data_IF_215972851530
#
_entry.id   IF_215972851530
#
_cell.length_a   1.000
_cell.length_b   1.000
_cell.length_c   1.000
_cell.angle_alpha   90.00
_cell.angle_beta   90.00
_cell.angle_gamma   90.00
#
_symmetry.space_group_name_H-M   'P 1'
#
loop_
_entity.id
_entity.type
_entity.pdbx_description
1 polymer ?
#
# COMPACT_ATOMS: atom_id res chain seq x y z
N UNK A 1 6.54 -34.74 17.35
CA UNK A 1 6.89 -33.63 16.51
C UNK A 1 6.22 -32.60 16.80
N UNK A 2 5.92 -31.90 18.08
CA UNK A 2 4.68 -30.93 18.53
C UNK A 2 4.79 -29.91 17.38
N UNK A 3 4.26 -29.41 16.65
CA UNK A 3 3.85 -27.95 16.22
C UNK A 3 3.95 -26.57 17.11
N UNK A 4 4.98 -25.96 16.40
CA UNK A 4 5.56 -25.15 17.55
C UNK A 4 4.58 -23.53 17.83
N UNK A 5 4.41 -23.14 18.95
CA UNK A 5 4.07 -22.38 19.11
C UNK A 5 4.47 -20.92 18.69
N UNK A 6 4.05 -20.48 17.32
CA UNK A 6 4.19 -19.07 17.19
C UNK A 6 4.13 -17.87 18.31
N UNK A 7 5.35 -17.40 18.68
CA UNK A 7 5.61 -16.35 19.72
C UNK A 7 5.00 -15.04 19.52
N UNK A 8 4.43 -14.76 20.55
CA UNK A 8 3.32 -13.53 20.09
C UNK A 8 4.30 -11.87 20.07
N UNK A 9 5.65 -12.21 20.78
CA UNK A 9 6.34 -10.67 20.21
C UNK A 9 7.33 -11.13 19.27
N UNK A 10 7.22 -11.82 18.35
CA UNK A 10 7.83 -11.97 17.26
C UNK A 10 7.84 -11.89 15.84
N UNK A 11 7.69 -10.98 14.99
CA UNK A 11 7.14 -10.29 13.91
C UNK A 11 7.79 -10.90 12.57
N UNK A 12 9.08 -11.60 12.56
CA UNK A 12 9.38 -12.05 11.67
C UNK A 12 10.21 -11.13 11.06
N UNK A 13 10.07 -11.39 9.17
CA UNK A 13 10.35 -10.22 8.34
C UNK A 13 9.70 -9.20 8.72
N UNK A 14 9.34 -8.40 9.41
CA UNK A 14 9.32 -6.89 8.98
C UNK A 14 10.54 -6.01 8.79
N UNK A 15 10.43 -4.80 7.94
CA UNK A 15 11.31 -3.51 8.44
C UNK A 15 11.14 -2.85 9.92
N UNK A 16 12.38 -1.84 9.06
CA UNK A 16 12.37 -1.13 10.71
C UNK A 16 11.29 -0.11 10.95
N UNK A 17 10.53 0.49 10.06
CA UNK A 17 9.65 1.16 9.68
C UNK A 17 8.45 0.41 10.11
N UNK A 18 8.25 -0.82 9.77
CA UNK A 18 7.07 -1.70 9.72
C UNK A 18 6.90 -1.30 11.15
N UNK A 19 7.96 -1.94 11.77
CA UNK A 19 8.06 -1.88 13.47
C UNK A 19 7.47 -0.53 13.94
N UNK A 20 8.10 0.30 13.55
CA UNK A 20 7.87 1.57 14.33
C UNK A 20 6.39 1.74 13.98
N UNK A 21 5.84 2.01 13.43
CA UNK A 21 4.68 2.21 13.14
C UNK A 21 3.84 1.14 13.74
N UNK A 22 3.77 0.16 14.07
CA UNK A 22 3.37 -1.12 14.86
C UNK A 22 3.14 -0.56 16.18
N UNK A 23 4.26 -0.55 16.61
CA UNK A 23 4.40 0.25 17.79
C UNK A 23 4.27 1.13 18.46
N UNK A 24 3.88 2.75 17.61
CA UNK A 24 3.61 4.02 17.86
C UNK A 24 1.90 3.89 17.46
N UNK A 25 1.55 2.48 17.43
CA UNK A 25 -0.39 2.41 17.51
C UNK A 25 -0.89 2.78 19.04
N UNK A 26 -2.23 3.63 18.65
CA UNK A 26 -2.59 4.11 20.22
C UNK A 26 -2.89 2.96 21.22
N UNK A 27 -3.10 1.47 20.20
CA UNK A 27 -3.26 0.00 21.61
C UNK A 27 -1.73 -0.20 22.08
N UNK A 28 -0.31 0.41 21.62
CA UNK A 28 0.74 0.01 22.57
C UNK A 28 1.14 1.52 23.40
N UNK A 29 1.26 0.50 24.63
CA UNK A 29 2.19 1.60 25.66
C UNK A 29 3.21 1.87 26.11
N UNK A 30 4.24 2.85 26.37
CA UNK A 30 5.47 2.89 26.95
C UNK A 30 5.78 1.43 27.04
N UNK A 31 7.03 0.98 26.38
CA UNK A 31 7.66 -0.38 26.93
C UNK A 31 7.12 -1.44 26.10
N UNK A 32 6.19 -1.17 24.72
CA UNK A 32 5.97 -1.63 24.03
C UNK A 32 7.14 -2.64 23.21
N UNK A 33 6.91 -3.46 23.15
CA UNK A 33 8.25 -4.43 22.14
C UNK A 33 7.83 -5.00 20.75
N UNK A 34 8.54 -5.81 19.92
CA UNK A 34 9.00 -6.44 19.55
C UNK A 34 10.25 -6.72 18.96
N UNK A 35 10.51 -8.78 18.76
CA UNK A 35 11.52 -8.98 17.83
C UNK A 35 11.46 -8.82 16.37
N UNK A 36 12.27 -8.43 15.29
CA UNK A 36 12.34 -8.88 13.87
C UNK A 36 13.21 -9.21 13.65
N UNK A 37 13.70 -9.58 12.34
CA UNK A 37 14.90 -10.30 11.09
C UNK A 37 15.41 -8.94 11.42
N UNK A 38 16.84 -9.17 11.53
CA UNK A 38 17.68 -7.71 10.92
C UNK A 38 17.76 -7.73 9.38
N UNK A 39 17.80 -6.66 9.21
CA UNK A 39 17.53 -5.99 7.84
C UNK A 39 19.32 -5.78 7.15
N UNK A 40 19.79 -5.95 8.23
CA UNK A 40 21.83 -5.38 8.12
C UNK A 40 22.15 -6.35 7.80
N UNK A 41 22.03 -7.21 8.61
CA UNK A 41 22.80 -8.56 8.47
C UNK A 41 22.08 -10.19 8.57
N UNK A 42 22.10 -11.08 7.81
CA UNK A 42 21.85 -12.33 7.78
C UNK A 42 22.03 -13.10 9.30
N UNK A 43 21.03 -13.64 9.45
CA UNK A 43 20.89 -14.22 10.86
C UNK A 43 20.86 -13.45 11.79
N UNK A 44 21.13 -12.46 11.99
CA UNK A 44 20.75 -11.30 13.19
C UNK A 44 18.99 -11.13 13.28
N UNK A 45 19.02 -10.64 14.19
CA UNK A 45 17.90 -10.01 15.04
C UNK A 45 17.92 -8.20 15.49
N UNK A 46 16.67 -7.75 15.51
CA UNK A 46 16.53 -6.34 16.08
C UNK A 46 15.61 -6.30 16.93
N UNK A 47 15.28 -6.19 17.98
CA UNK A 47 14.45 -5.77 19.12
C UNK A 47 13.82 -3.95 18.72
N UNK A 48 13.14 -3.92 18.62
CA UNK A 48 12.15 -2.76 18.80
C UNK A 48 11.32 -2.50 20.04
N UNK A 49 11.68 -1.19 20.87
CA UNK A 49 11.42 -0.67 21.75
C UNK A 49 10.42 0.29 21.91
N UNK A 50 9.06 1.06 22.34
CA UNK A 50 8.88 1.64 22.37
C UNK A 50 8.88 2.87 23.42
N UNK A 51 9.83 4.38 23.18
CA UNK A 51 10.00 4.75 24.29
C UNK A 51 9.20 6.20 24.26
N UNK A 52 8.01 6.10 24.93
CA UNK A 52 7.08 7.65 24.73
C UNK A 52 6.36 7.94 23.39
N UNK A 53 6.95 9.06 22.89
CA UNK A 53 6.54 9.00 21.21
C UNK A 53 7.12 8.77 20.42
N UNK A 54 8.76 7.88 20.24
CA UNK A 54 9.46 7.36 19.75
C UNK A 54 9.60 6.06 20.05
N UNK A 55 10.26 4.99 19.03
CA UNK A 55 10.68 4.15 19.05
C UNK A 55 11.97 3.90 18.85
N UNK A 56 12.71 2.96 19.83
CA UNK A 56 14.33 2.45 19.98
C UNK A 56 14.82 1.39 19.22
N UNK A 57 15.78 1.20 18.76
CA UNK A 57 16.02 -0.04 18.00
C UNK A 57 17.28 -0.44 18.82
N UNK A 58 17.62 -2.04 19.32
CA UNK A 58 18.46 -2.73 19.22
C UNK A 58 18.82 -4.01 18.57
N UNK A 59 20.18 -4.00 18.50
CA UNK A 59 20.76 -5.35 17.48
C UNK A 59 21.09 -6.46 18.39
N UNK A 60 20.18 -7.45 18.37
CA UNK A 60 20.27 -8.77 18.74
C UNK A 60 20.98 -9.53 17.77
N UNK A 61 22.74 -9.78 18.49
CA UNK A 61 23.78 -10.43 17.74
C UNK A 61 24.09 -11.80 18.14
N UNK A 62 24.22 -12.74 17.35
CA UNK A 62 24.28 -14.31 17.59
C UNK A 62 25.51 -14.68 18.26
N UNK A 63 26.20 -15.53 18.87
CA UNK A 63 27.87 -16.13 19.01
C UNK A 63 27.57 -17.42 18.33
N UNK A 64 29.39 -17.86 17.28
CA UNK A 64 29.40 -18.51 17.37
C UNK A 64 28.90 -20.24 17.59
N UNK A 65 28.68 -20.14 18.99
CA UNK A 65 28.63 -21.47 19.64
C UNK A 65 27.32 -21.23 20.06
N UNK A 66 26.02 -20.73 19.33
CA UNK A 66 25.12 -20.69 20.10
C UNK A 66 24.91 -19.38 20.58
N UNK A 67 23.42 -18.80 21.00
CA UNK A 67 23.18 -17.86 21.71
C UNK A 67 23.20 -16.04 21.42
N UNK A 68 22.81 -15.70 21.95
CA UNK A 68 22.09 -14.26 21.50
C UNK A 68 22.72 -13.32 22.68
N UNK A 69 23.07 -11.79 22.11
CA UNK A 69 23.05 -10.41 23.10
C UNK A 69 22.75 -9.42 22.81
N UNK A 70 22.68 -8.28 22.94
CA UNK A 70 22.62 -7.06 23.28
C UNK A 70 23.83 -6.29 23.29
N UNK A 71 23.81 -6.34 24.91
CA UNK A 71 25.42 -5.88 25.14
C UNK A 71 26.35 -7.42 25.20
N UNK A 72 27.35 -7.35 25.17
CA UNK A 72 28.42 -8.48 24.80
C UNK A 72 28.35 -9.07 26.59
N UNK A 73 28.53 -8.36 27.52
CA UNK A 73 28.14 -8.74 29.23
C UNK A 73 27.29 -9.22 29.24
N UNK A 74 26.11 -9.62 28.91
CA UNK A 74 25.26 -10.62 29.35
C UNK A 74 24.75 -11.44 27.54
N UNK A 75 25.00 -12.38 27.96
CA UNK A 75 24.14 -13.24 26.96
C UNK A 75 23.20 -14.67 27.51
N UNK A 76 22.60 -14.88 26.24
CA UNK A 76 20.85 -15.52 26.79
C UNK A 76 21.21 -16.62 25.30
N UNK A 77 20.83 -17.85 26.27
CA UNK A 77 20.36 -19.31 25.32
C UNK A 77 19.14 -19.16 24.12
N UNK A 78 18.56 -18.41 24.13
CA UNK A 78 17.35 -18.31 23.91
C UNK A 78 16.58 -16.92 23.39
N UNK A 79 16.17 -16.11 23.02
CA UNK A 79 15.62 -15.32 22.57
C UNK A 79 14.43 -14.72 23.98
N UNK A 80 13.43 -15.90 24.38
CA UNK A 80 13.25 -15.85 25.45
C UNK A 80 13.52 -15.37 26.51
N UNK A 81 14.41 -16.19 26.90
CA UNK A 81 15.71 -15.90 28.25
C UNK A 81 15.87 -14.17 27.73
N UNK A 82 16.33 -13.79 26.40
CA UNK A 82 16.80 -12.38 26.70
C UNK A 82 15.56 -11.05 27.11
N UNK A 83 14.08 -11.69 26.39
CA UNK A 83 13.50 -10.87 26.66
C UNK A 83 12.84 -10.73 28.16
N UNK A 84 12.60 -12.20 28.96
CA UNK A 84 12.10 -12.32 30.42
C UNK A 84 13.45 -11.47 30.88
N UNK A 85 14.93 -11.27 30.81
CA UNK A 85 15.80 -10.76 31.64
C UNK A 85 15.56 -9.07 31.33
N UNK A 86 15.18 -8.78 30.11
CA UNK A 86 15.53 -7.05 29.91
C UNK A 86 13.49 -6.82 30.08
N UNK A 87 12.41 -7.49 30.30
CA UNK A 87 11.10 -7.37 31.64
C UNK A 87 11.74 -7.02 32.45
N UNK A 88 12.51 -7.71 33.27
CA UNK A 88 12.45 -7.32 34.74
C UNK A 88 13.42 -6.43 34.71
N UNK A 89 14.80 -5.82 34.18
CA UNK A 89 15.41 -4.94 33.61
C UNK A 89 16.11 -4.47 32.76
N UNK A 90 16.31 -2.79 32.99
CA UNK A 90 16.39 -2.64 31.24
C UNK A 90 17.72 -2.77 31.00
N UNK A 91 18.31 -2.82 31.90
CA UNK A 91 20.15 -3.47 31.81
C UNK A 91 20.64 -2.58 30.22
N UNK A 92 20.80 -1.72 30.48
CA UNK A 92 21.33 -0.21 29.28
C UNK A 92 20.03 0.50 28.34
N UNK A 93 19.16 -0.76 28.16
CA UNK A 93 17.94 -0.48 27.48
C UNK A 93 17.64 0.73 27.59
N UNK A 94 16.63 1.41 27.08
CA UNK A 94 15.86 2.65 27.18
C UNK A 94 14.78 2.59 28.20
N UNK A 95 13.82 1.69 28.29
CA UNK A 95 13.01 1.38 29.13
C UNK A 95 12.80 -0.45 29.14
N UNK A 96 12.70 -0.58 30.68
CA UNK A 96 12.11 -2.11 30.60
C UNK A 96 11.04 -2.62 29.51
N UNK A 97 11.09 -3.82 29.09
CA UNK A 97 10.13 -4.48 28.15
C UNK A 97 8.88 -4.65 28.74
N UNK A 98 7.78 -4.31 28.32
CA UNK A 98 6.40 -4.38 28.78
C UNK A 98 5.56 -5.35 28.35
N UNK A 99 4.70 -4.81 27.77
CA UNK A 99 3.79 -5.90 26.70
C UNK A 99 4.04 -5.75 25.18
N UNK A 100 4.29 -7.36 24.87
CA UNK A 100 4.21 -7.49 23.08
C UNK A 100 3.54 -6.46 22.06
N UNK A 101 4.09 -5.74 21.19
CA UNK A 101 3.51 -5.11 20.59
C UNK A 101 2.07 -5.50 20.06
N UNK A 102 0.92 -4.87 20.16
CA UNK A 102 -0.08 -5.56 19.82
C UNK A 102 -0.23 -5.89 18.08
N UNK A 103 -0.24 -7.13 17.93
CA UNK A 103 -0.33 -8.05 16.59
C UNK A 103 -1.75 -7.24 16.03
N UNK A 104 -2.28 -6.43 15.52
CA UNK A 104 -3.55 -6.20 14.89
C UNK A 104 -3.30 -7.12 13.89
N UNK A 105 -4.19 -8.53 13.79
CA UNK A 105 -3.77 -8.91 12.34
C UNK A 105 -4.48 -8.54 11.86
N UNK A 106 -3.70 -8.41 10.87
CA UNK A 106 -4.20 -8.30 9.27
C UNK A 106 -5.57 -8.93 9.16
N UNK A 107 -6.26 -8.34 8.55
CA UNK A 107 -7.75 -9.36 8.19
C UNK A 107 -7.07 -10.93 7.82
N UNK A 108 -7.27 -11.77 7.97
CA UNK A 108 -6.31 -12.91 7.15
C UNK A 108 -7.76 -13.18 6.29
N UNK A 109 -7.20 -13.08 4.87
CA UNK A 109 -8.42 -13.34 3.98
C UNK A 109 -8.67 -14.08 3.49
N UNK A 110 -7.18 -15.34 4.14
CA UNK A 110 -7.29 -16.75 3.65
C UNK A 110 -8.33 -17.93 4.83
N UNK A 111 -9.04 -16.37 5.31
CA UNK A 111 -10.48 -17.48 6.37
C UNK A 111 -11.37 -17.89 6.14
N UNK A 112 -11.62 -16.93 4.91
CA UNK A 112 -13.09 -16.98 4.11
C UNK A 112 -13.48 -17.93 3.58
N UNK A 113 -12.36 -19.21 3.09
CA UNK A 113 -12.53 -19.96 1.96
C UNK A 113 -11.29 -21.15 2.59
N UNK A 114 -11.40 -22.06 3.61
CA UNK A 114 -11.16 -23.54 3.23
C UNK A 114 -12.37 -24.35 2.67
N UNK A 115 -13.61 -23.92 2.07
CA UNK A 115 -14.74 -24.76 1.83
C UNK A 115 -14.92 -23.92 -0.11
N UNK A 116 -14.41 -22.30 0.20
CA UNK A 116 -15.20 -21.46 -1.29
C UNK A 116 -14.00 -21.21 -2.09
N UNK A 117 -12.38 -21.48 -1.87
CA UNK A 117 -11.33 -21.28 -2.65
C UNK A 117 -11.26 -21.37 -3.97
N UNK A 118 -12.20 -21.94 -4.99
CA UNK A 118 -12.41 -22.45 -6.09
C UNK A 118 -13.58 -22.00 -6.58
N UNK A 119 -14.56 -21.76 -5.32
CA UNK A 119 -16.18 -21.06 -5.81
C UNK A 119 -16.14 -19.43 -5.18
N UNK A 120 -15.51 -18.64 -6.36
CA UNK A 120 -15.92 -17.32 -6.61
C UNK A 120 -17.65 -17.04 -6.80
N UNK A 121 -18.56 -17.90 -7.19
CA UNK A 121 -19.87 -17.46 -7.26
C UNK A 121 -20.37 -17.42 -6.11
N UNK A 122 -21.42 -16.98 -5.29
CA UNK A 122 -21.96 -16.89 -4.22
C UNK A 122 -23.53 -16.66 -4.52
N UNK A 123 -24.14 -16.87 -3.39
CA UNK A 123 -25.89 -16.53 -3.26
C UNK A 123 -25.91 -15.29 -3.05
N UNK A 124 -26.47 -14.02 -4.46
CA UNK A 124 -27.06 -13.15 -3.49
C UNK A 124 -27.64 -12.81 -2.26
N UNK A 125 -28.41 -13.67 -2.01
CA UNK A 125 -29.79 -13.65 -0.62
C UNK A 125 -28.33 -13.73 0.22
N UNK A 126 -27.23 -14.22 0.36
CA UNK A 126 -26.10 -14.22 1.40
C UNK A 126 -25.26 -12.78 1.64
N UNK A 127 -25.42 -12.05 1.16
CA UNK A 127 -25.33 -10.19 0.38
C UNK A 127 -26.91 -9.23 1.43
N UNK A 128 -26.47 -8.46 2.65
CA UNK A 128 -27.40 -7.36 2.87
C UNK A 128 -26.65 -6.10 2.65
N UNK A 129 -27.18 -5.27 1.68
CA UNK A 129 -26.93 -3.94 1.53
C UNK A 129 -27.16 -3.02 2.58
N UNK A 130 -26.38 -2.12 3.06
CA UNK A 130 -26.38 -1.29 4.05
C UNK A 130 -26.48 0.15 3.88
N UNK A 131 -25.85 0.70 2.72
CA UNK A 131 -26.06 2.47 1.79
C UNK A 131 -25.15 2.34 1.08
N UNK A 132 -25.91 3.42 0.21
CA UNK A 132 -24.53 3.13 -0.75
C UNK A 132 -23.38 4.13 -0.66
N UNK A 133 -22.44 3.50 -1.06
CA UNK A 133 -20.85 4.47 -0.98
C UNK A 133 -20.94 5.59 -2.19
N UNK A 134 -21.18 5.01 -3.36
CA UNK A 134 -21.18 6.34 -4.61
C UNK A 134 -22.06 5.21 -5.59
N UNK A 135 -21.28 6.37 -6.69
CA UNK A 135 -22.16 5.57 -8.23
C UNK A 135 -20.60 6.37 -9.28
N UNK A 136 -20.74 5.35 -10.04
CA UNK A 136 -19.19 5.34 -10.76
C UNK A 136 -20.15 5.38 -12.20
N UNK A 137 -19.06 5.40 -12.95
CA UNK A 137 -19.80 5.26 -14.87
C UNK A 137 -20.44 3.83 -15.01
N UNK A 138 -20.00 3.22 -14.14
CA UNK A 138 -20.43 1.62 -14.42
C UNK A 138 -21.59 1.11 -13.96
N UNK A 139 -21.82 2.07 -12.83
CA UNK A 139 -22.96 1.23 -11.82
C UNK A 139 -22.79 2.15 -10.48
N UNK A 140 -23.13 1.65 -9.10
CA UNK A 140 -23.18 2.01 -7.81
C UNK A 140 -22.21 1.09 -6.99
N UNK A 141 -21.52 1.30 -6.27
CA UNK A 141 -20.81 0.96 -5.55
C UNK A 141 -21.79 1.13 -3.71
N UNK A 142 -21.76 0.09 -2.98
CA UNK A 142 -22.34 -0.24 -1.48
C UNK A 142 -21.92 -0.94 -0.55
N UNK A 143 -22.30 -0.17 0.34
CA UNK A 143 -21.60 -0.82 1.55
C UNK A 143 -22.33 -2.01 2.20
N UNK A 144 -21.98 -3.44 2.84
CA UNK A 144 -23.15 -3.85 2.93
C UNK A 144 -22.06 -5.05 3.45
N UNK A 145 -23.11 -6.53 3.86
CA UNK A 145 -22.50 -7.42 4.85
C UNK A 145 -22.68 -9.07 4.20
N UNK A 146 -21.86 -9.39 4.14
CA UNK A 146 -21.94 -11.30 3.25
C UNK A 146 -22.07 -11.84 4.86
N UNK A 147 -23.09 -12.79 4.42
CA UNK A 147 -23.28 -13.77 5.88
C UNK A 147 -23.82 -13.19 7.28
N UNK A 148 -24.08 -11.70 6.97
CA UNK A 148 -24.08 -10.87 8.54
C UNK A 148 -22.90 -10.34 9.34
N UNK A 149 -21.73 -10.97 8.81
CA UNK A 149 -21.09 -10.99 9.83
C UNK A 149 -19.54 -10.32 8.95
N UNK A 150 -19.18 -10.03 7.49
CA UNK A 150 -18.02 -9.91 7.26
C UNK A 150 -18.27 -8.27 6.42
N UNK A 151 -18.13 -7.46 6.83
CA UNK A 151 -18.12 -6.17 5.68
C UNK A 151 -17.32 -5.75 4.37
N UNK A 152 -18.56 -6.02 3.72
CA UNK A 152 -17.97 -5.76 2.11
C UNK A 152 -18.48 -4.91 1.17
N UNK A 153 -17.50 -4.54 0.20
CA UNK A 153 -18.51 -3.77 -0.89
C UNK A 153 -18.65 -4.02 -1.94
N UNK A 154 -20.05 -3.86 -2.21
CA UNK A 154 -20.90 -4.42 -3.34
C UNK A 154 -20.94 -3.67 -4.66
N UNK A 155 -20.00 -3.83 -5.87
CA UNK A 155 -20.30 -3.02 -7.10
C UNK A 155 -21.41 -3.70 -7.76
N UNK A 156 -22.50 -2.81 -8.46
CA UNK A 156 -23.16 -3.23 -8.77
C UNK A 156 -23.45 -2.71 -10.41
N UNK A 157 -23.57 -3.80 -11.46
CA UNK A 157 -23.56 -3.19 -12.91
C UNK A 157 -25.18 -3.00 -12.90
N UNK A 158 -25.55 -1.41 -13.39
CA UNK A 158 -26.79 -0.84 -13.93
C UNK A 158 -26.90 -1.63 -15.16
N UNK A 159 -27.90 -1.93 -15.47
CA UNK A 159 -28.97 -3.20 -16.79
C UNK A 159 -28.66 -1.87 -18.13
N UNK A 160 -27.60 -2.31 -19.35
CA UNK A 160 -27.75 -0.96 -20.17
C UNK A 160 -26.60 -0.30 -19.80
N UNK A 161 -25.84 -0.74 -19.46
CA UNK A 161 -24.43 0.45 -18.98
C UNK A 161 -23.01 -0.04 -19.33
N UNK A 162 -23.04 -1.39 -19.31
CA UNK A 162 -22.07 -1.51 -20.25
C UNK A 162 -22.10 -2.96 -20.22
N UNK A 163 -21.65 -3.66 -21.13
CA UNK A 163 -21.47 -5.68 -21.53
C UNK A 163 -21.06 -5.90 -20.50
N UNK A 164 -21.92 -7.50 -19.76
CA UNK A 164 -21.43 -8.10 -18.71
C UNK A 164 -20.08 -8.37 -18.57
N UNK A 165 -19.22 -8.92 -19.94
CA UNK A 165 -18.45 -9.33 -20.05
C UNK A 165 -16.98 -8.44 -19.69
N UNK A 166 -16.92 -7.07 -20.22
CA UNK A 166 -16.48 -6.06 -19.80
C UNK A 166 -16.47 -5.69 -18.57
N UNK A 167 -17.77 -5.75 -17.71
CA UNK A 167 -17.53 -5.83 -15.96
C UNK A 167 -17.21 -6.54 -15.37
N UNK A 168 -17.51 -8.35 -16.06
CA UNK A 168 -16.76 -9.10 -15.60
C UNK A 168 -15.35 -9.15 -15.68
N UNK A 169 -14.04 -8.38 -16.75
CA UNK A 169 -13.40 -8.66 -17.18
C UNK A 169 -12.47 -8.03 -15.91
N UNK A 170 -12.68 -6.63 -15.36
CA UNK A 170 -12.26 -6.25 -13.61
C UNK A 170 -11.80 -7.24 -12.49
N UNK A 171 -12.95 -7.85 -12.98
CA UNK A 171 -13.10 -9.45 -11.55
C UNK A 171 -12.08 -10.78 -11.96
N UNK A 172 -12.07 -10.97 -13.30
CA UNK A 172 -10.87 -11.56 -13.88
C UNK A 172 -9.46 -11.46 -13.66
N UNK A 173 -9.16 -10.29 -13.70
CA UNK A 173 -8.05 -9.58 -13.24
C UNK A 173 -7.96 -9.09 -11.68
N UNK A 174 -8.77 -9.17 -10.88
CA UNK A 174 -8.72 -9.23 -9.02
C UNK A 174 -7.87 -11.03 -8.96
N UNK A 175 -9.09 -11.34 -9.68
CA UNK A 175 -8.51 -13.10 -9.37
C UNK A 175 -7.10 -13.93 -9.45
N UNK A 176 -6.36 -13.08 -10.70
CA UNK A 176 -5.24 -13.23 -10.85
C UNK A 176 -4.36 -12.64 -10.39
N UNK A 177 -4.28 -11.45 -9.61
CA UNK A 177 -3.42 -10.72 -9.18
C UNK A 177 -3.49 -10.70 -7.59
N UNK A 178 -3.04 -10.83 -6.54
CA UNK A 178 -3.14 -10.84 -5.58
C UNK A 178 -2.02 -10.38 -4.89
N UNK A 179 -2.20 -9.39 -3.73
CA UNK A 179 -1.14 -8.46 -3.20
C UNK A 179 -1.54 -7.24 -2.22
N UNK A 180 -0.87 -7.44 -1.56
CA UNK A 180 -1.42 -6.65 -0.24
C UNK A 180 -1.58 -5.08 0.23
N UNK A 181 -1.16 -4.52 -1.15
CA UNK A 181 -1.23 -3.35 -1.61
C UNK A 181 -2.06 -3.14 -2.77
N UNK A 182 -3.15 -3.83 -3.38
CA UNK A 182 -4.29 -4.28 -4.14
C UNK A 182 -5.38 -4.81 -3.52
N UNK A 183 -6.84 -3.94 -3.92
CA UNK A 183 -8.15 -4.37 -3.77
C UNK A 183 -7.98 -5.82 -3.89
N UNK A 184 -8.58 -6.23 -2.89
CA UNK A 184 -8.96 -8.33 -2.86
C UNK A 184 -10.15 -8.21 -2.84
N UNK A 185 -10.40 -9.08 -4.44
CA UNK A 185 -12.37 -9.88 -4.46
C UNK A 185 -11.89 -11.01 -3.44
N UNK A 186 -13.22 -10.71 -3.33
CA UNK A 186 -13.92 -11.82 -2.05
C UNK A 186 -14.79 -12.52 -3.42
N UNK A 187 -15.70 -12.30 -3.78
CA UNK A 187 -16.74 -12.99 -4.63
C UNK A 187 -17.40 -12.45 -5.57
N UNK A 188 -18.39 -12.97 -6.31
CA UNK A 188 -19.14 -12.35 -7.64
C UNK A 188 -20.56 -13.14 -7.76
N UNK A 189 -21.48 -11.96 -8.19
CA UNK A 189 -22.73 -13.08 -8.28
C UNK A 189 -22.76 -12.35 -9.71
N UNK A 190 -22.64 -13.34 -10.56
CA UNK A 190 -23.07 -13.40 -11.79
C UNK A 190 -24.38 -14.33 -12.79
N UNK A 191 -24.71 -14.93 -11.86
CA UNK A 191 -26.24 -15.91 -12.26
C UNK A 191 -27.38 -15.09 -12.62
N UNK A 192 -27.37 -14.27 -12.00
CA UNK A 192 -28.57 -13.32 -12.47
C UNK A 192 -28.20 -11.43 -12.55
N UNK A 193 -29.04 -10.59 -13.20
CA UNK A 193 -28.94 -9.51 -12.83
C UNK A 193 -29.66 -8.81 -12.29
N UNK A 194 -29.20 -7.88 -11.60
CA UNK A 194 -27.56 -7.00 -11.87
C UNK A 194 -26.42 -7.88 -10.85
N UNK A 195 -25.58 -8.12 -11.84
CA UNK A 195 -24.63 -8.82 -11.76
C UNK A 195 -23.71 -7.66 -10.32
N UNK A 196 -23.18 -8.32 -9.20
CA UNK A 196 -22.31 -7.81 -8.75
C UNK A 196 -20.75 -8.67 -8.18
N UNK A 197 -20.67 -7.73 -8.06
CA UNK A 197 -18.53 -7.67 -7.94
C UNK A 197 -18.40 -7.47 -6.57
N UNK A 198 -18.30 -8.56 -5.74
CA UNK A 198 -17.64 -8.19 -4.00
C UNK A 198 -16.08 -7.98 -3.86
N UNK A 199 -16.06 -7.02 -3.11
CA UNK A 199 -14.76 -6.71 -2.59
C UNK A 199 -14.28 -6.23 -0.93
N UNK A 200 -12.69 -6.04 -0.78
CA UNK A 200 -12.82 -5.70 1.11
C UNK A 200 -13.07 -4.75 0.79
N UNK A 201 -14.03 -3.96 2.15
CA UNK A 201 -14.66 -2.51 2.50
C UNK A 201 -13.52 -1.69 3.15
N UNK A 202 -12.98 -0.54 2.03
CA UNK A 202 -12.06 0.07 2.68
C UNK A 202 -12.77 1.57 2.77
N UNK A 203 -12.69 1.49 3.89
CA UNK A 203 -13.81 2.13 5.22
C UNK A 203 -13.47 3.62 4.89
N UNK A 204 -12.61 4.30 4.55
CA UNK A 204 -12.25 5.74 4.36
C UNK A 204 -12.61 6.48 3.05
N UNK A 205 -12.89 5.35 2.00
CA UNK A 205 -13.43 5.54 0.63
C UNK A 205 -12.04 5.71 -0.11
N UNK A 206 -12.14 7.06 -1.25
CA UNK A 206 -11.01 6.78 -2.28
C UNK A 206 -10.48 8.31 -1.20
N UNK A 207 -8.82 7.68 -1.62
CA UNK A 207 -7.50 8.94 -1.38
C UNK A 207 -8.15 9.89 -1.73
N UNK A 208 -8.51 10.35 -2.91
CA UNK A 208 -8.93 11.29 -3.00
C UNK A 208 -9.63 12.47 -2.27
N UNK A 209 -11.10 11.90 -1.93
CA UNK A 209 -11.64 11.84 -0.91
C UNK A 209 -11.37 11.93 0.46
N UNK A 210 -10.39 11.62 1.05
CA UNK A 210 -9.83 11.05 2.08
C UNK A 210 -9.00 12.29 2.46
N UNK A 211 -8.07 12.82 1.47
CA UNK A 211 -7.02 13.57 1.61
C UNK A 211 -7.79 15.21 1.96
N UNK A 212 -8.83 15.25 0.69
CA UNK A 212 -9.49 16.40 0.85
C UNK A 212 -10.25 16.84 2.58
N UNK A 213 -10.92 15.91 2.86
CA UNK A 213 -11.53 15.76 4.49
C UNK A 213 -10.77 15.09 5.93
N UNK A 214 -10.71 13.98 5.91
CA UNK A 214 -10.43 13.39 7.37
C UNK A 214 -8.72 13.47 6.70
N UNK A 215 -8.01 13.15 5.57
CA UNK A 215 -6.49 12.93 5.60
C UNK A 215 -5.68 14.23 5.70
N UNK A 216 -6.44 15.32 5.49
CA UNK A 216 -6.00 16.91 5.79
C UNK A 216 -4.70 17.13 6.62
N UNK A 217 -5.37 16.25 7.42
CA UNK A 217 -4.09 16.71 9.21
C UNK A 217 -2.73 15.77 8.73
N UNK A 218 -2.65 14.93 7.54
CA UNK A 218 -1.11 14.20 7.31
C UNK A 218 -0.05 14.93 7.16
N UNK A 219 0.65 14.11 7.66
CA UNK A 219 2.08 15.49 7.61
C UNK A 219 2.96 14.17 6.45
N UNK A 220 3.66 15.26 6.03
CA UNK A 220 4.67 14.58 4.93
C UNK A 220 4.85 13.05 4.73
N UNK A 221 5.53 13.28 6.16
CA UNK A 221 5.70 11.93 6.73
C UNK A 221 4.78 10.46 6.21
N UNK A 222 3.63 10.93 6.22
CA UNK A 222 2.80 9.99 6.05
C UNK A 222 1.95 9.75 4.62
N UNK A 223 2.40 10.75 3.95
CA UNK A 223 1.77 10.97 2.29
C UNK A 223 3.01 10.43 1.63
N UNK A 224 4.35 10.64 2.10
CA UNK A 224 5.38 9.69 1.07
C UNK A 224 4.95 7.97 1.95
N UNK A 225 4.81 7.49 2.88
CA UNK A 225 4.17 6.21 3.46
C UNK A 225 3.63 6.28 2.34
N UNK A 226 2.43 6.36 2.12
CA UNK A 226 1.00 5.91 1.43
C UNK A 226 1.13 5.97 -0.01
N UNK A 227 2.36 6.99 -0.98
CA UNK A 227 3.13 7.04 -1.92
C UNK A 227 4.04 5.73 -1.93
N UNK A 228 4.71 5.22 -1.22
CA UNK A 228 5.31 3.65 -1.24
C UNK A 228 4.55 2.62 -1.06
N UNK A 229 3.06 2.41 0.05
CA UNK A 229 2.47 1.69 -0.37
C UNK A 229 1.85 1.33 -2.13
N UNK A 230 1.65 2.68 -2.27
CA UNK A 230 1.26 2.61 -3.66
C UNK A 230 1.99 2.00 -4.84
N UNK A 231 3.19 2.50 -4.93
CA UNK A 231 4.51 2.21 -5.17
C UNK A 231 4.68 0.68 -5.40
N UNK A 232 4.53 0.09 -4.27
CA UNK A 232 4.93 -1.56 -3.72
C UNK A 232 3.66 -2.41 -4.56
N UNK A 233 2.82 -1.54 -4.70
CA UNK A 233 1.40 -1.97 -5.38
C UNK A 233 1.79 -2.48 -6.94
N UNK A 234 2.17 -1.37 -7.33
CA UNK A 234 2.55 -0.95 -9.12
C UNK A 234 3.66 -1.95 -9.02
N UNK A 235 4.57 -1.92 -8.33
CA UNK A 235 5.25 -2.87 -8.48
C UNK A 235 5.67 -4.32 -8.77
N UNK A 236 4.24 -4.62 -8.20
CA UNK A 236 4.02 -5.92 -8.16
C UNK A 236 2.93 -5.84 -9.51
N UNK A 237 2.72 -5.28 -9.79
CA UNK A 237 1.68 -4.72 -11.05
C UNK A 237 2.41 -5.02 -12.11
N UNK A 238 4.03 -4.30 -12.30
CA UNK A 238 5.23 -4.53 -13.32
C UNK A 238 5.39 -5.94 -13.35
N UNK A 239 5.97 -6.63 -11.81
CA UNK A 239 6.32 -8.04 -12.44
C UNK A 239 5.42 -8.92 -12.75
N UNK A 240 4.06 -8.22 -13.25
CA UNK A 240 3.38 -9.21 -13.40
C UNK A 240 2.50 -8.90 -15.18
N UNK A 241 3.79 -8.36 -15.48
CA UNK A 241 3.24 -7.57 -16.76
C UNK A 241 1.67 -6.96 -16.95
N UNK A 242 1.31 -6.52 -16.09
CA UNK A 242 -0.07 -5.71 -16.04
C UNK A 242 0.09 -4.42 -15.96
N UNK A 243 -0.36 -3.09 -16.88
CA UNK A 243 -0.64 -1.88 -16.92
C UNK A 243 -2.18 -1.51 -16.30
N UNK A 244 -1.78 -0.76 -15.71
CA UNK A 244 -2.95 0.27 -14.56
C UNK A 244 -4.35 0.93 -15.14
N UNK A 245 -3.40 1.63 -16.34
CA UNK A 245 -3.58 3.21 -17.10
C UNK A 245 -4.44 3.65 -16.58
N UNK A 246 -4.80 3.99 -15.38
CA UNK A 246 -6.28 4.87 -14.69
C UNK A 246 -5.52 5.35 -13.24
N UNK A 247 -3.82 5.34 -13.00
CA UNK A 247 -3.61 5.05 -11.78
C UNK A 247 -4.08 6.50 -10.99
N UNK A 248 -4.30 6.90 -9.91
CA UNK A 248 -4.92 8.26 -9.38
C UNK A 248 -5.00 8.47 -8.11
N UNK A 249 -5.44 9.18 -7.86
CA UNK A 249 -5.96 9.38 -6.01
C UNK A 249 -7.62 8.84 -5.99
N UNK A 250 -8.02 9.36 -6.78
CA UNK A 250 -9.58 8.35 -7.10
C UNK A 250 -9.69 6.95 -7.19
N UNK A 251 -8.49 6.57 -7.80
CA UNK A 251 -8.81 4.85 -7.80
C UNK A 251 -7.75 4.33 -6.61
N UNK A 252 -7.43 4.77 -5.86
CA UNK A 252 -7.10 4.11 -4.26
C UNK A 252 -7.62 4.08 -3.45
N UNK A 253 -7.91 2.85 -2.67
CA UNK A 253 -8.71 3.17 -1.57
C UNK A 253 -8.13 3.23 -0.32
N UNK A 254 -8.79 3.83 0.90
CA UNK A 254 -8.05 3.79 1.88
C UNK A 254 -8.71 3.50 3.37
N UNK A 255 -8.35 2.42 3.78
CA UNK A 255 -8.56 1.44 4.79
C UNK A 255 -8.00 2.34 6.58
N UNK A 256 -8.43 1.65 7.84
CA UNK A 256 -7.88 1.82 8.68
C UNK A 256 -6.18 1.56 8.87
N UNK A 257 -5.51 2.32 9.44
CA UNK A 257 -4.34 3.29 9.94
C UNK A 257 -3.73 3.62 8.62
N UNK A 258 -4.49 4.77 7.52
CA UNK A 258 -3.73 4.86 6.36
C UNK A 258 -2.82 3.79 5.68
N UNK A 259 -3.58 2.73 5.34
CA UNK A 259 -3.56 1.77 4.52
C UNK A 259 -3.93 2.13 3.17
N UNK A 260 -3.60 2.21 2.06
CA UNK A 260 -4.08 2.16 1.02
C UNK A 260 -3.98 1.13 -0.38
N UNK A 261 -4.89 1.01 -1.04
CA UNK A 261 -4.82 0.14 -1.78
C UNK A 261 -5.28 0.47 -2.99
N UNK A 262 -4.55 0.00 -3.98
CA UNK A 262 -4.92 0.19 -5.64
C UNK A 262 -6.36 -0.16 -5.90
N UNK A 263 -7.35 0.34 -6.34
CA UNK A 263 -8.32 -0.04 -7.06
C UNK A 263 -8.52 0.13 -8.37
N UNK A 264 -9.47 -0.33 -8.66
CA UNK A 264 -10.17 -0.08 -10.49
C UNK A 264 -9.45 0.15 -11.35
N UNK A 265 -9.39 -1.72 -11.65
CA UNK A 265 -9.10 -2.06 -12.79
C UNK A 265 -9.61 -2.76 -14.02
N UNK A 266 -10.74 -1.58 -14.46
CA UNK A 266 -11.59 -1.63 -15.25
C UNK A 266 -10.68 -1.12 -16.64
N UNK A 267 -9.82 -0.61 -16.25
CA UNK A 267 -8.93 -0.22 -17.91
C UNK A 267 -7.42 -1.35 -17.91
N UNK A 268 -7.70 -2.02 -16.44
CA UNK A 268 -6.39 -2.51 -16.87
C UNK A 268 -5.75 -3.95 -17.76
N UNK A 269 -4.96 -3.96 -18.27
CA UNK A 269 -4.98 -5.27 -19.43
C UNK A 269 -3.77 -6.18 -18.90
N UNK A 270 -3.27 -6.76 -19.21
CA UNK A 270 -2.23 -7.83 -19.35
C UNK A 270 -1.87 -7.38 -20.71
N UNK A 271 0.25 -7.23 -20.56
CA UNK A 271 0.53 -6.70 -21.54
C UNK A 271 1.75 -8.07 -22.25
N UNK A 272 1.62 -8.51 -23.31
CA UNK A 272 2.66 -9.27 -23.98
C UNK A 272 4.19 -9.30 -24.67
N UNK A 273 3.69 -7.83 -25.04
CA UNK A 273 4.91 -6.66 -25.45
C UNK A 273 4.97 -5.65 -24.93
N UNK A 274 6.09 -4.93 -24.91
CA UNK A 274 6.63 -3.78 -24.14
C UNK A 274 5.55 -2.22 -24.42
N UNK A 275 4.26 -2.53 -25.37
CA UNK A 275 3.42 -1.37 -25.62
C UNK A 275 2.02 -2.15 -25.89
N UNK A 276 1.10 -1.49 -25.56
CA UNK A 276 -0.34 -1.51 -26.34
C UNK A 276 -1.13 -0.48 -26.54
N UNK A 277 -1.59 -0.71 -27.90
CA UNK A 277 -2.30 0.64 -28.49
C UNK A 277 -3.71 0.28 -28.14
N UNK A 278 -4.14 1.24 -27.81
CA UNK A 278 -5.68 1.47 -27.47
C UNK A 278 -6.49 2.17 -28.69
N UNK A 279 -7.65 1.39 -28.70
CA UNK A 279 -8.80 1.88 -29.86
C UNK A 279 -8.88 3.27 -29.83
N UNK A 280 -9.24 3.73 -31.12
CA UNK A 280 -9.93 5.27 -31.25
C UNK A 280 -10.71 5.45 -30.98
N UNK A 281 -11.03 6.59 -30.25
CA UNK A 281 -12.35 6.86 -29.09
C UNK A 281 -11.97 6.85 -28.22
N UNK A 282 -11.27 6.24 -27.52
CA UNK A 282 -11.31 5.96 -25.76
C UNK A 282 -11.00 7.06 -25.25
N UNK A 283 -11.91 7.41 -23.94
CA UNK A 283 -11.68 8.62 -23.87
C UNK A 283 -10.71 7.87 -22.30
N UNK A 284 -9.73 9.11 -22.41
CA UNK A 284 -9.09 8.89 -20.77
C UNK A 284 -8.54 10.41 -20.23
N UNK A 285 -8.21 10.31 -18.94
CA UNK A 285 -7.53 11.49 -17.63
C UNK A 285 -6.48 12.23 -18.25
N UNK A 286 -6.79 12.75 -19.13
CA UNK A 286 -5.58 13.18 -19.73
C UNK A 286 -4.95 13.86 -18.78
N UNK A 287 -5.03 14.57 -17.82
CA UNK A 287 -3.89 15.39 -16.30
C UNK A 287 -3.30 14.43 -15.84
N UNK A 288 -3.71 13.07 -16.24
CA UNK A 288 -3.18 11.87 -15.77
C UNK A 288 -2.17 11.04 -16.70
N UNK A 289 -2.61 11.44 -18.00
CA UNK A 289 -1.80 10.81 -18.93
C UNK A 289 -0.77 10.84 -19.60
N UNK A 290 0.52 9.65 -19.47
CA UNK A 290 1.27 10.17 -20.15
C UNK A 290 1.08 10.88 -21.62
N UNK A 291 2.49 11.56 -22.24
CA UNK A 291 2.12 12.11 -23.38
C UNK A 291 1.97 11.75 -24.95
N UNK A 292 2.86 10.26 -24.53
CA UNK A 292 3.16 8.91 -25.93
C UNK A 292 1.93 8.19 -25.41
N UNK A 293 1.03 8.24 -24.46
CA UNK A 293 -0.15 6.94 -24.32
C UNK A 293 -1.71 8.23 -24.99
N UNK A 294 -1.04 9.52 -24.57
CA UNK A 294 -2.57 10.72 -24.93
C UNK A 294 -2.54 11.33 -26.83
N UNK A 295 -1.48 11.32 -26.86
CA UNK A 295 -0.95 11.56 -28.47
C UNK A 295 -1.17 10.33 -29.28
N UNK A 296 -0.33 9.12 -28.74
CA UNK A 296 -0.21 8.54 -30.09
C UNK A 296 -0.90 6.57 -29.27
N UNK A 297 -1.75 6.82 -28.19
CA UNK A 297 -2.59 5.70 -27.44
C UNK A 297 -1.85 4.61 -27.34
N UNK A 298 -0.18 4.80 -27.01
CA UNK A 298 0.77 3.81 -26.77
C UNK A 298 0.86 3.76 -24.88
N UNK A 299 0.56 2.50 -24.37
CA UNK A 299 -0.03 2.50 -23.02
C UNK A 299 1.23 1.32 -22.98
N UNK A 300 2.00 1.84 -21.61
CA UNK A 300 3.12 1.11 -21.07
C UNK A 300 3.06 1.09 -19.76
N UNK A 301 4.19 0.29 -18.90
CA UNK A 301 4.06 0.08 -17.55
C UNK A 301 4.11 1.35 -17.36
N UNK A 302 5.43 1.98 -18.11
CA UNK A 302 6.11 3.60 -18.39
C UNK A 302 5.18 4.81 -18.16
N UNK A 303 3.76 4.13 -18.84
CA UNK A 303 2.91 5.54 -18.75
C UNK A 303 2.28 5.06 -17.35
N UNK A 304 1.96 3.90 -16.99
CA UNK A 304 1.58 4.59 -15.69
C UNK A 304 2.73 4.71 -14.26
N UNK A 305 3.67 5.35 -14.56
CA UNK A 305 5.22 5.98 -13.92
C UNK A 305 4.65 7.23 -14.11
N UNK A 306 4.48 8.09 -14.87
CA UNK A 306 3.75 8.90 -15.71
C UNK A 306 2.76 9.55 -14.20
N UNK A 307 1.77 8.94 -14.40
CA UNK A 307 0.59 8.65 -13.47
C UNK A 307 0.55 8.76 -12.16
N UNK A 308 1.63 7.79 -11.95
CA UNK A 308 2.28 8.24 -10.27
C UNK A 308 2.87 9.24 -9.93
N UNK A 309 3.89 10.05 -10.89
CA UNK A 309 3.98 11.06 -10.39
C UNK A 309 3.41 12.31 -10.70
N UNK A 310 2.19 11.93 -11.13
CA UNK A 310 0.77 13.05 -11.10
C UNK A 310 -0.01 12.88 -9.85
N UNK A 311 0.08 11.27 -9.39
CA UNK A 311 -0.61 10.81 -7.83
C UNK A 311 0.13 11.44 -6.67
N UNK A 312 1.95 11.55 -7.33
CA UNK A 312 2.52 12.07 -5.91
C UNK A 312 2.03 13.97 -5.32
N UNK A 313 1.97 14.65 -7.19
CA UNK A 313 1.16 15.70 -6.89
C UNK A 313 0.07 15.59 -5.75
N UNK A 314 -0.64 14.78 -6.14
CA UNK A 314 -2.11 15.02 -5.37
C UNK A 314 -1.90 14.54 -3.92
N UNK A 315 -1.51 14.05 -3.56
CA UNK A 315 -0.69 13.57 -2.24
C UNK A 315 -0.25 14.73 -2.05
N UNK A 316 0.61 15.54 -2.10
CA UNK A 316 1.28 16.44 -1.56
C UNK A 316 0.96 17.80 -1.21
N UNK A 317 -0.05 17.87 -2.12
CA UNK A 317 -1.39 19.14 -2.18
C UNK A 317 -2.81 18.85 -2.08
N UNK A 318 -3.41 17.55 -1.17
CA UNK A 318 -3.95 17.21 -0.61
C UNK A 318 -5.67 17.01 -1.61
N UNK A 319 -5.03 16.44 -2.44
CA UNK A 319 -5.91 16.17 -4.12
C UNK A 319 -6.60 17.21 -4.61
N UNK A 320 -5.48 18.32 -4.78
CA UNK A 320 -5.56 19.42 -5.65
C UNK A 320 -5.97 18.74 -7.18
N UNK A 321 -6.68 19.84 -8.16
CA UNK A 321 -6.75 18.98 -9.34
C UNK A 321 -5.46 19.20 -9.77
N UNK A 322 -4.62 18.07 -10.85
CA UNK A 322 -3.26 18.55 -11.18
C UNK A 322 -3.56 20.00 -12.50
N UNK A 323 -2.16 20.57 -12.82
CA UNK A 323 -2.01 21.36 -13.55
C UNK A 323 -3.98 22.51 -13.75
N UNK A 324 -3.26 23.03 -11.92
CA UNK A 324 -4.91 24.17 -11.98
C UNK A 324 -4.62 25.17 -13.00
N UNK A 325 -6.14 25.48 -13.49
CA UNK A 325 -5.87 26.49 -14.27
C UNK A 325 -6.37 26.27 -15.82
N UNK A 326 -5.44 24.95 -15.49
CA UNK A 326 -5.38 24.52 -17.95
C UNK A 326 -6.27 23.37 -18.28
N UNK A 327 -7.11 24.05 -19.02
CA UNK A 327 -7.59 22.89 -19.42
C UNK A 327 -6.93 21.46 -20.16
N UNK A 328 -7.67 20.58 -20.76
CA UNK A 328 -6.70 18.82 -21.11
C UNK A 328 -6.08 19.47 -22.10
N UNK A 329 -6.77 20.10 -23.42
CA UNK A 329 -6.41 20.78 -24.27
C UNK A 329 -4.74 21.50 -24.22
N UNK A 330 -4.79 22.24 -23.21
CA UNK A 330 -3.60 22.92 -22.66
C UNK A 330 -2.40 22.36 -22.45
N UNK A 331 -3.02 21.51 -21.19
CA UNK A 331 -2.01 20.66 -20.60
C UNK A 331 -1.27 19.69 -21.82
N UNK A 332 -2.13 19.05 -22.50
CA UNK A 332 -1.66 18.25 -23.78
C UNK A 332 -0.40 18.79 -24.40
N UNK A 333 -1.08 20.01 -25.07
CA UNK A 333 0.03 21.70 -25.80
C UNK A 333 1.39 21.39 -24.95
N UNK A 334 1.19 22.44 -23.59
CA UNK A 334 2.29 22.43 -22.65
C UNK A 334 2.91 21.23 -22.59
N UNK A 335 2.96 20.34 -21.76
CA UNK A 335 3.17 19.11 -21.32
C UNK A 335 4.30 18.67 -23.00
N UNK A 336 3.81 18.47 -23.92
CA UNK A 336 4.74 18.17 -25.10
C UNK A 336 5.74 19.34 -25.83
N UNK A 337 5.58 20.89 -24.85
CA UNK A 337 6.47 22.02 -24.80
C UNK A 337 7.22 21.77 -23.98
N UNK A 338 7.45 20.44 -22.98
CA UNK A 338 8.20 20.58 -21.50
C UNK A 338 7.98 20.80 -20.86
N UNK A 339 6.76 21.76 -20.38
CA UNK A 339 6.41 22.26 -19.48
C UNK A 339 6.35 20.68 -18.49
N UNK A 340 6.57 21.28 -16.91
CA UNK A 340 6.56 20.28 -15.64
C UNK A 340 5.43 21.38 -15.42
N UNK A 341 4.74 20.37 -13.74
CA UNK A 341 4.33 21.03 -12.63
C UNK A 341 5.33 21.73 -11.41
N UNK A 342 5.27 23.13 -11.31
CA UNK A 342 6.30 23.51 -10.51
C UNK A 342 6.28 23.14 -9.11
N UNK A 343 7.62 22.93 -8.47
CA UNK A 343 7.13 22.17 -6.93
C UNK A 343 6.08 22.43 -6.44
N UNK A 344 5.20 22.30 -5.30
CA UNK A 344 4.06 22.40 -4.07
C UNK A 344 4.85 22.74 -2.99
N UNK A 345 4.46 23.52 -2.34
CA UNK A 345 4.78 24.44 -1.76
C UNK A 345 5.41 23.60 -0.12
N UNK A 346 4.68 22.37 -0.06
CA UNK A 346 4.46 21.53 1.26
C UNK A 346 5.43 20.33 0.89
N UNK A 347 6.08 20.25 -0.06
CA UNK A 347 7.08 19.30 -1.22
C UNK A 347 8.50 19.23 -0.37
N UNK A 348 9.31 18.41 -0.01
CA UNK A 348 10.58 18.96 -0.34
C UNK A 348 11.02 18.45 -1.53
N UNK A 349 12.43 18.94 -1.69
CA UNK A 349 12.59 18.80 -2.93
C UNK A 349 13.40 17.02 -3.33
N UNK A 350 13.83 16.32 -2.28
CA UNK A 350 14.00 14.84 -3.43
C UNK A 350 12.92 14.53 -3.70
N UNK A 351 11.69 14.72 -3.09
CA UNK A 351 10.00 14.16 -3.58
C UNK A 351 10.00 14.23 -4.96
N UNK A 352 10.30 16.11 -4.89
CA UNK A 352 10.24 16.78 -6.26
C UNK A 352 10.19 15.82 -7.19
N UNK A 353 12.20 15.81 -7.18
CA UNK A 353 13.01 15.10 -8.23
C UNK A 353 12.50 14.02 -8.45
N UNK A 354 11.29 13.09 -7.60
CA UNK A 354 11.05 11.63 -8.18
C UNK A 354 9.73 12.14 -9.22
N UNK A 355 8.91 12.70 -8.60
CA UNK A 355 8.01 13.67 -9.58
C UNK A 355 8.55 13.53 -11.13
N UNK A 356 9.73 14.68 -11.09
CA UNK A 356 10.59 14.79 -12.58
C UNK A 356 10.60 13.72 -13.18
N UNK A 357 11.67 12.70 -12.24
CA UNK A 357 12.10 11.69 -12.82
C UNK A 357 10.88 10.79 -13.79
N UNK A 358 9.88 10.29 -12.98
CA UNK A 358 8.73 10.14 -13.26
C UNK A 358 7.99 10.75 -14.78
N UNK A 359 8.25 11.86 -14.56
CA UNK A 359 8.03 12.57 -15.92
C UNK A 359 8.87 13.06 -17.27
N UNK A 360 9.83 11.96 -17.18
CA UNK A 360 10.83 12.44 -18.12
C UNK A 360 10.32 12.07 -19.52
N UNK A 361 10.52 12.76 -20.30
CA UNK A 361 10.15 12.70 -21.79
C UNK A 361 9.98 11.51 -22.18
N UNK A 362 11.56 10.93 -22.17
CA UNK A 362 11.65 9.65 -23.04
C UNK A 362 11.17 8.85 -21.54
N UNK A 363 10.32 8.04 -22.36
CA UNK A 363 9.81 6.73 -21.12
C UNK A 363 10.69 5.46 -20.66
N UNK A 364 11.44 5.14 -21.31
CA UNK A 364 12.88 4.20 -20.55
C UNK A 364 13.64 5.16 -20.06
N UNK A 365 13.54 6.40 -19.74
CA UNK A 365 14.53 7.11 -18.52
C UNK A 365 13.31 7.20 -17.45
N UNK A 366 12.46 6.81 -17.32
CA UNK A 366 11.28 6.42 -16.69
C UNK A 366 11.82 5.55 -15.65
N UNK A 367 11.80 5.87 -13.86
CA UNK A 367 12.58 4.89 -13.27
C UNK A 367 11.61 3.30 -13.24
N UNK A 368 11.59 2.31 -12.54
CA UNK A 368 10.66 1.47 -12.31
C UNK A 368 9.91 1.47 -10.91
N UNK A 369 8.71 0.82 -11.02
CA UNK A 369 8.30 0.86 -9.76
C UNK A 369 8.85 0.27 -8.61
N UNK A 370 9.92 -0.83 -8.97
CA UNK A 370 10.50 -1.52 -7.56
C UNK A 370 11.45 -0.12 -7.40
N UNK A 371 11.91 0.58 -7.95
CA UNK A 371 12.57 1.98 -7.79
C UNK A 371 12.31 2.65 -7.30
N UNK A 372 11.07 3.38 -7.62
CA UNK A 372 10.08 4.15 -6.77
C UNK A 372 9.63 3.75 -5.44
N UNK A 373 9.76 2.40 -5.47
CA UNK A 373 9.36 1.89 -3.95
C UNK A 373 10.45 2.15 -3.21
N UNK A 374 11.97 1.49 -3.50
CA UNK A 374 12.67 1.75 -2.78
C UNK A 374 13.06 2.85 -2.08
N UNK A 375 13.16 4.09 -3.21
CA UNK A 375 13.59 5.33 -2.81
C UNK A 375 12.54 6.14 -2.31
N UNK A 376 11.29 5.88 -2.01
CA UNK A 376 10.50 6.05 -1.02
C UNK A 376 10.61 5.74 0.16
N UNK A 377 10.33 4.38 -0.06
CA UNK A 377 11.05 3.76 1.53
C UNK A 377 12.59 4.22 2.12
N UNK A 378 12.89 4.79 1.58
CA UNK A 378 14.75 5.48 1.64
C UNK A 378 14.50 6.45 2.31
N UNK A 379 13.31 7.55 1.82
CA UNK A 379 13.05 8.38 2.97
C UNK A 379 12.85 8.62 4.16
N UNK A 380 13.06 7.56 4.78
CA UNK A 380 13.28 7.02 6.54
C UNK A 380 14.41 6.45 7.05
N UNK A 381 14.91 6.36 5.94
CA UNK A 381 16.70 5.31 6.82
C UNK A 381 17.67 6.21 6.25
N UNK A 382 18.09 7.28 5.86
CA UNK A 382 19.08 8.59 5.75
C UNK A 382 19.56 8.64 7.23
N UNK A 383 19.47 7.86 8.26
CA UNK A 383 20.29 8.39 9.58
C UNK A 383 20.63 7.06 10.46
N UNK A 384 22.31 6.74 9.64
CA UNK A 384 23.06 5.79 10.58
C UNK A 384 23.07 6.32 11.65
N UNK A 385 22.98 7.32 12.63
CA UNK A 385 22.89 7.35 14.18
C UNK A 385 21.78 6.66 14.90
N UNK A 386 20.83 5.82 14.26
CA UNK A 386 19.85 5.78 14.52
C UNK A 386 19.73 4.23 15.46
N UNK A 387 20.62 3.32 15.42
CA UNK A 387 20.93 2.16 16.41
C UNK A 387 21.10 2.62 17.76
N UNK A 388 20.73 2.37 18.82
CA UNK A 388 21.75 2.63 20.18
C UNK A 388 22.50 1.52 20.60
N UNK A 389 23.88 1.45 20.71
CA UNK A 389 24.15 0.35 21.82
C UNK A 389 23.44 0.73 23.22
N UNK A 390 23.31 0.09 23.83
CA UNK A 390 22.90 -0.44 25.34
C UNK A 390 24.12 0.36 26.46
N UNK A 391 23.69 1.25 27.42
CA UNK A 391 24.63 2.18 28.09
C UNK A 391 25.27 1.50 28.90
N UNK A 392 26.83 1.71 28.84
CA UNK A 392 27.80 1.55 29.62
C UNK A 392 27.56 2.26 30.90
N UNK A 393 27.38 1.43 31.63
CA UNK A 393 27.22 1.98 33.53
C UNK A 393 28.53 3.03 33.78
#
# INVERSE_FOLDING_TARGET
>A
MKSGSSVVWYFRKIKRIEAEKKLLLPENEHGAFLIRDSESRHNDYSLSVRDGDTVKHYRIRQLDEGGFFIARRTTFRTLQELVEHYSKDSDGLCVNLCKPCVQIEKPVTDGLSHRTRDQWEIDRTSLKFVRKLGSGQFGDVWEGLWNNTTPVAIKTLKSGTMDPKDFLAEAQIMKKLRHVKLIQLYAVCTLEEPIYIITELMKHGSLLDYLQGKGRSLKLPQLIDMAAQIAAGMAYLESQNYIHRDLAARNVLVGDNNIVKIADFGLARLIKEDEYEARVGARFPIKWTAPEAANYSKFSIKSDVWSFGILLTELVTYGRIPYPGMTNAEVLTQVEHGYRMPQPQNCNTPLYEIMLECWNKDPMRRPTFETLQWKLEDFFTMDPSEYKEAAPF
#
